data_IF_466919477623
#
_entry.id   IF_466919477623
#
_cell.length_a   1.000
_cell.length_b   1.000
_cell.length_c   1.000
_cell.angle_alpha   90.00
_cell.angle_beta   90.00
_cell.angle_gamma   90.00
#
_symmetry.space_group_name_H-M   'P 1'
#
loop_
_entity.id
_entity.type
_entity.pdbx_description
1 polymer ?
#
# COMPACT_ATOMS: atom_id res chain seq x y z
N UNK A 1 13.60 66.94 -18.42
CA UNK A 1 14.03 66.12 -17.26
C UNK A 1 12.78 65.29 -17.96
N UNK A 2 12.75 64.29 -18.80
CA UNK A 2 11.44 63.39 -18.72
C UNK A 2 12.54 61.87 -18.54
N UNK A 3 11.45 61.07 -18.04
CA UNK A 3 12.64 59.93 -17.56
C UNK A 3 11.38 59.11 -18.43
N UNK A 4 12.40 57.97 -19.21
CA UNK A 4 11.90 56.70 -20.04
C UNK A 4 11.51 55.72 -19.01
N UNK A 5 10.00 55.05 -19.08
CA UNK A 5 9.39 54.18 -18.52
C UNK A 5 10.38 53.04 -18.94
N UNK A 6 10.86 52.04 -18.34
CA UNK A 6 11.59 50.80 -18.32
C UNK A 6 10.13 49.89 -18.16
N UNK A 7 9.63 49.38 -19.25
CA UNK A 7 8.34 48.34 -19.64
C UNK A 7 9.62 46.92 -19.47
N UNK A 8 9.41 46.69 -18.21
CA UNK A 8 10.32 45.41 -17.87
C UNK A 8 9.17 44.26 -18.22
N UNK A 9 9.09 43.76 -19.22
CA UNK A 9 7.86 42.69 -19.49
C UNK A 9 8.69 41.53 -19.15
N UNK A 10 8.09 41.00 -17.48
CA UNK A 10 7.55 39.84 -16.86
C UNK A 10 7.40 39.10 -17.78
N UNK A 11 8.45 38.15 -18.53
CA UNK A 11 7.86 36.78 -19.56
C UNK A 11 7.67 36.28 -17.72
N UNK A 12 6.35 36.26 -17.04
CA UNK A 12 5.53 35.31 -16.37
C UNK A 12 5.18 33.83 -17.35
N UNK A 13 7.13 32.77 -17.44
CA UNK A 13 6.63 31.45 -17.54
C UNK A 13 6.05 30.87 -16.45
N UNK A 14 4.44 30.86 -16.99
CA UNK A 14 3.23 29.98 -16.25
C UNK A 14 3.95 28.42 -17.09
N UNK A 15 4.76 28.41 -16.56
CA UNK A 15 5.38 26.81 -16.57
C UNK A 15 4.27 25.64 -16.12
N UNK A 16 3.17 25.88 -16.68
CA UNK A 16 2.50 24.65 -16.26
C UNK A 16 3.43 23.55 -16.66
N UNK A 17 3.77 23.13 -15.11
CA UNK A 17 4.54 21.67 -15.43
C UNK A 17 3.66 20.57 -15.74
N UNK A 18 4.55 20.47 -17.07
CA UNK A 18 3.42 19.63 -18.12
C UNK A 18 3.55 18.12 -17.07
N UNK A 19 2.14 17.59 -17.11
CA UNK A 19 1.67 16.20 -15.88
C UNK A 19 2.80 15.50 -17.01
N UNK A 20 3.74 14.57 -15.93
CA UNK A 20 4.50 13.54 -16.17
C UNK A 20 3.97 12.92 -15.75
N UNK A 21 2.69 12.78 -15.25
CA UNK A 21 1.41 11.13 -15.42
C UNK A 21 1.01 11.26 -16.83
N UNK A 22 0.88 10.33 -17.78
CA UNK A 22 0.66 10.47 -18.64
C UNK A 22 -1.46 10.01 -18.07
N UNK A 23 -1.07 8.56 -17.00
CA UNK A 23 -2.83 7.83 -16.85
C UNK A 23 -2.48 7.02 -15.55
N UNK A 24 -3.23 7.01 -14.83
CA UNK A 24 -3.32 5.82 -14.17
C UNK A 24 -4.36 4.74 -14.12
N UNK A 25 -3.50 3.22 -14.21
CA UNK A 25 -4.61 2.86 -14.91
C UNK A 25 -5.49 1.69 -13.57
N UNK A 26 -7.09 1.09 -13.55
CA UNK A 26 -7.92 0.89 -12.97
C UNK A 26 -7.92 -0.63 -12.88
N UNK A 27 -6.89 -1.31 -13.56
CA UNK A 27 -6.65 -2.83 -13.97
C UNK A 27 -7.43 -2.88 -12.58
N UNK A 28 -7.99 -4.49 -12.66
CA UNK A 28 -8.76 -5.43 -11.52
C UNK A 28 -7.30 -6.20 -11.27
N UNK A 29 -6.80 -7.52 -12.20
CA UNK A 29 -5.94 -7.76 -12.62
C UNK A 29 -4.76 -7.45 -11.56
N UNK A 30 -4.10 -6.43 -11.75
CA UNK A 30 -3.36 -5.62 -10.75
C UNK A 30 -3.75 -5.39 -9.09
N UNK A 31 -4.94 -5.04 -9.03
CA UNK A 31 -5.47 -4.86 -8.15
C UNK A 31 -6.02 -5.95 -6.96
N UNK A 32 -6.12 -7.47 -8.20
CA UNK A 32 -6.47 -8.60 -7.89
C UNK A 32 -5.18 -9.22 -6.95
N UNK A 33 -4.33 -9.04 -7.71
CA UNK A 33 -2.91 -9.52 -7.35
C UNK A 33 -2.28 -9.18 -6.37
N UNK A 34 -2.75 -7.36 -5.51
CA UNK A 34 -2.35 -6.88 -4.30
C UNK A 34 -2.78 -7.52 -3.41
N UNK A 35 -4.28 -7.37 -3.31
CA UNK A 35 -5.21 -8.11 -2.66
C UNK A 35 -4.98 -9.36 -1.98
N UNK A 36 -4.57 -10.43 -3.07
CA UNK A 36 -3.77 -11.85 -2.64
C UNK A 36 -2.20 -11.57 -2.16
N UNK A 37 -1.63 -10.66 -2.50
CA UNK A 37 -0.17 -10.47 -2.19
C UNK A 37 -0.71 -10.38 -0.40
N UNK A 38 -1.59 -8.76 -0.13
CA UNK A 38 -1.83 -8.74 1.41
C UNK A 38 -2.70 -10.01 2.46
N UNK A 39 -3.47 -11.03 1.36
CA UNK A 39 -4.04 -12.17 2.17
C UNK A 39 -2.87 -12.77 2.64
N UNK A 40 -1.74 -13.36 1.69
CA UNK A 40 -0.69 -14.47 2.14
C UNK A 40 0.19 -13.69 3.09
N UNK A 41 0.41 -12.60 3.04
CA UNK A 41 1.58 -11.61 3.59
C UNK A 41 0.86 -11.75 5.48
N UNK A 42 -0.22 -11.44 5.43
CA UNK A 42 -1.14 -11.14 6.64
C UNK A 42 -1.34 -12.53 7.58
N UNK A 43 -1.56 -13.78 6.55
CA UNK A 43 -1.90 -15.07 6.90
C UNK A 43 0.28 -15.60 7.44
N UNK A 44 1.03 -15.59 6.69
CA UNK A 44 2.11 -15.43 7.03
C UNK A 44 2.91 -15.21 7.57
N UNK A 45 2.21 -13.90 8.53
CA UNK A 45 2.90 -13.28 9.30
C UNK A 45 2.02 -12.50 10.61
N UNK A 46 0.83 -13.31 10.49
CA UNK A 46 0.21 -13.21 11.82
C UNK A 46 -0.35 -11.50 11.92
N UNK A 47 -0.67 -10.66 10.98
CA UNK A 47 -1.02 -9.14 11.01
C UNK A 47 -2.78 -9.40 10.86
N UNK A 48 -3.04 -8.97 11.92
CA UNK A 48 -5.09 -9.04 12.22
C UNK A 48 -5.47 -7.56 11.74
N UNK A 49 -4.91 -7.03 11.08
CA UNK A 49 -5.38 -5.53 10.75
C UNK A 49 -5.15 -4.61 9.23
N UNK A 50 -4.98 -6.04 8.83
CA UNK A 50 -4.36 -6.05 7.50
C UNK A 50 -5.42 -5.06 6.36
N UNK A 51 -5.79 -3.85 5.97
CA UNK A 51 -7.15 -3.59 4.76
C UNK A 51 -6.57 -3.97 3.38
N UNK A 52 -8.02 -4.47 3.13
CA UNK A 52 -8.30 -4.33 1.70
C UNK A 52 -7.53 -3.35 0.80
N UNK A 53 -6.99 -3.72 -0.41
CA UNK A 53 -6.53 -1.89 -1.11
C UNK A 53 -7.78 -1.87 -2.14
N UNK A 54 -8.27 -0.92 -2.66
CA UNK A 54 -9.48 -0.54 -3.63
C UNK A 54 -8.78 0.04 -4.31
N UNK A 55 -8.81 0.97 -5.57
CA UNK A 55 -8.85 2.44 -6.38
C UNK A 55 -9.13 3.52 -5.43
N UNK A 56 -8.51 4.22 -5.35
CA UNK A 56 -9.09 5.66 -4.28
C UNK A 56 -8.64 6.99 -5.47
N UNK A 57 -9.35 7.65 -6.09
CA UNK A 57 -9.07 8.92 -6.87
C UNK A 57 -8.02 9.61 -6.25
N UNK A 58 -8.68 9.74 -4.93
CA UNK A 58 -7.68 10.94 -4.32
C UNK A 58 -5.57 10.45 -4.25
N UNK A 59 -5.84 8.85 -4.24
CA UNK A 59 -4.50 8.73 -4.50
C UNK A 59 -3.98 8.99 -5.98
N UNK A 60 -4.77 8.76 -6.94
CA UNK A 60 -4.07 9.52 -7.83
C UNK A 60 -4.22 11.03 -7.98
N UNK A 61 -4.86 11.70 -7.33
CA UNK A 61 -4.73 13.15 -7.03
C UNK A 61 -3.18 13.35 -6.21
N UNK A 62 -2.99 12.63 -5.30
CA UNK A 62 -1.84 12.61 -4.12
C UNK A 62 -0.75 12.43 -5.41
N UNK A 63 -0.51 11.70 -6.23
CA UNK A 63 0.37 11.17 -7.23
C UNK A 63 0.91 12.12 -8.04
N UNK A 64 -0.47 12.58 -9.06
CA UNK A 64 0.04 13.68 -10.01
C UNK A 64 0.44 15.04 -8.85
N UNK A 65 0.01 15.03 -7.45
CA UNK A 65 0.67 16.83 -7.01
C UNK A 65 1.82 16.37 -6.41
N UNK A 66 2.47 15.30 -6.12
CA UNK A 66 3.62 14.61 -5.04
C UNK A 66 4.28 14.13 -6.57
N UNK A 67 4.09 13.85 -7.86
CA UNK A 67 5.01 13.07 -8.63
C UNK A 67 5.34 14.21 -9.94
N UNK A 68 6.04 15.16 -10.01
CA UNK A 68 6.17 15.93 -11.05
C UNK A 68 7.38 15.63 -12.05
N UNK A 69 8.42 15.11 -11.92
CA UNK A 69 9.80 14.49 -12.32
C UNK A 69 10.39 13.09 -11.71
N UNK A 70 10.83 12.71 -12.25
CA UNK A 70 11.35 11.25 -12.04
C UNK A 70 12.52 11.70 -10.70
N UNK A 71 12.90 12.29 -10.75
CA UNK A 71 13.58 12.94 -9.17
C UNK A 71 12.50 12.81 -8.04
N UNK A 72 11.38 12.88 -8.29
CA UNK A 72 10.19 12.55 -6.77
C UNK A 72 9.68 11.51 -6.94
N UNK A 73 11.04 10.19 -7.40
CA UNK A 73 10.49 8.67 -6.88
C UNK A 73 10.89 8.46 -5.71
N UNK A 74 10.27 8.86 -4.62
CA UNK A 74 10.13 8.49 -3.18
C UNK A 74 8.96 7.97 -2.65
N UNK A 75 9.12 7.99 -1.29
CA UNK A 75 8.33 7.88 -0.48
C UNK A 75 8.08 8.63 0.27
N UNK A 76 6.82 9.23 0.11
CA UNK A 76 5.56 10.23 0.57
C UNK A 76 4.92 10.27 2.36
N UNK A 77 4.71 11.27 2.56
CA UNK A 77 4.10 11.21 4.17
C UNK A 77 3.01 10.71 4.08
N UNK A 78 2.19 10.84 2.97
CA UNK A 78 0.60 10.11 3.14
C UNK A 78 0.59 8.91 1.65
N UNK A 79 2.32 8.39 1.43
CA UNK A 79 1.99 7.44 0.48
C UNK A 79 3.00 6.58 0.17
N UNK A 80 3.00 5.55 -0.03
CA UNK A 80 4.39 4.87 -0.65
C UNK A 80 4.54 4.23 -2.02
N UNK A 81 5.73 3.63 -2.38
CA UNK A 81 6.00 4.41 -3.93
C UNK A 81 6.59 2.41 -4.13
N UNK A 82 6.13 2.01 -5.15
CA UNK A 82 7.10 0.33 -5.36
C UNK A 82 7.93 0.67 -5.18
N UNK A 83 8.99 -0.29 -5.02
CA UNK A 83 9.97 -0.18 -5.10
C UNK A 83 11.20 0.84 -5.10
N UNK A 84 10.97 2.24 -4.30
CA UNK A 84 11.55 3.24 -3.78
C UNK A 84 12.62 2.33 -2.30
N UNK A 85 13.71 3.31 -2.06
CA UNK A 85 14.66 2.48 -1.46
C UNK A 85 14.13 2.52 0.08
N UNK A 86 14.14 1.35 0.19
CA UNK A 86 13.56 1.03 1.53
C UNK A 86 13.87 1.44 2.95
N UNK A 87 12.81 1.52 3.72
CA UNK A 87 13.65 2.20 5.44
C UNK A 87 13.72 1.69 6.15
N UNK A 88 15.37 1.18 6.22
CA UNK A 88 15.36 0.06 6.91
C UNK A 88 15.18 0.32 8.93
N UNK A 89 14.57 1.29 9.32
CA UNK A 89 14.03 1.60 10.46
C UNK A 89 12.67 0.30 10.93
N UNK A 90 12.05 0.73 9.51
CA UNK A 90 10.94 -0.25 9.28
C UNK A 90 10.93 -2.43 9.71
N UNK A 91 12.45 -2.50 9.19
CA UNK A 91 13.25 -3.90 9.65
C UNK A 91 12.62 -3.97 10.94
N UNK A 92 13.43 -2.48 12.08
CA UNK A 92 13.40 -2.74 13.38
C UNK A 92 11.83 -2.95 13.71
N UNK A 93 11.16 -2.27 13.53
CA UNK A 93 9.73 -2.35 13.69
C UNK A 93 9.15 -3.69 13.47
N UNK A 94 9.34 -3.87 12.09
CA UNK A 94 8.57 -5.65 11.78
C UNK A 94 9.25 -6.63 12.36
N UNK A 95 10.75 -6.33 13.23
CA UNK A 95 11.31 -8.11 13.96
C UNK A 95 10.36 -7.48 15.21
N UNK A 96 9.91 -6.53 16.01
CA UNK A 96 9.00 -6.34 17.13
C UNK A 96 7.63 -6.97 17.04
N UNK A 97 7.60 -7.27 15.55
CA UNK A 97 6.21 -7.98 15.46
C UNK A 97 6.61 -8.94 14.96
N UNK A 98 7.51 -9.48 14.53
CA UNK A 98 7.34 -11.09 14.25
C UNK A 98 7.83 -11.90 15.83
N UNK A 99 8.84 -11.08 16.73
CA UNK A 99 8.90 -11.45 18.15
C UNK A 99 7.58 -11.09 19.04
N UNK A 100 6.31 -10.77 18.49
CA UNK A 100 5.22 -10.54 19.52
C UNK A 100 4.17 -11.62 18.62
N UNK A 101 4.78 -12.20 17.62
CA UNK A 101 4.00 -13.37 16.68
C UNK A 101 4.39 -14.72 16.60
N UNK A 102 5.84 -14.83 17.96
CA UNK A 102 6.14 -16.10 18.17
C UNK A 102 7.05 -16.58 16.93
N UNK A 103 7.60 -15.96 16.15
CA UNK A 103 9.03 -16.39 15.18
C UNK A 103 10.09 -16.44 15.80
N UNK A 104 10.61 -17.43 15.53
CA UNK A 104 11.97 -17.29 16.26
C UNK A 104 13.11 -17.07 15.03
N UNK A 105 13.43 -17.06 13.50
CA UNK A 105 13.66 -16.26 13.00
C UNK A 105 13.69 -14.44 12.23
N UNK A 106 14.15 -13.96 13.05
CA UNK A 106 13.85 -12.30 12.55
C UNK A 106 14.64 -11.43 12.13
N UNK A 107 15.66 -12.23 11.72
CA UNK A 107 16.38 -11.71 10.50
C UNK A 107 15.56 -11.79 9.11
N UNK A 108 15.14 -12.47 8.63
CA UNK A 108 14.71 -13.14 7.65
C UNK A 108 13.18 -13.24 8.00
N UNK A 109 12.25 -12.67 7.43
CA UNK A 109 11.96 -12.02 6.54
C UNK A 109 12.39 -10.09 6.96
N UNK A 110 12.35 -9.27 5.64
CA UNK A 110 12.13 -7.99 6.22
C UNK A 110 10.63 -7.12 5.74
N UNK A 111 10.53 -5.64 6.23
CA UNK A 111 9.71 -5.35 5.84
C UNK A 111 9.24 -5.31 4.46
N UNK A 112 8.02 -5.38 4.01
CA UNK A 112 7.77 -4.67 2.71
C UNK A 112 6.93 -3.69 2.68
N UNK A 113 7.59 -2.57 1.89
CA UNK A 113 6.67 -1.07 2.02
C UNK A 113 5.58 -1.29 1.13
N UNK A 114 5.34 -1.89 0.14
CA UNK A 114 3.71 -2.37 -0.40
C UNK A 114 2.57 -2.66 0.13
N UNK A 115 3.10 -3.64 1.62
CA UNK A 115 2.22 -4.68 2.38
C UNK A 115 2.05 -3.93 3.80
N UNK A 116 2.08 -2.13 3.41
CA UNK A 116 1.53 -1.85 5.05
C UNK A 116 -0.11 -1.95 4.91
N UNK A 117 -0.06 -2.43 6.66
CA UNK A 117 -1.38 -2.72 7.22
C UNK A 117 -2.90 -1.87 6.51
N UNK A 118 -2.57 -0.85 7.23
CA UNK A 118 -2.93 0.41 7.21
C UNK A 118 -3.63 1.46 6.00
N UNK A 119 -2.53 0.62 5.04
CA UNK A 119 -2.63 1.71 3.59
C UNK A 119 -4.24 0.41 2.75
N UNK A 120 -4.70 1.30 2.40
CA UNK A 120 -6.37 0.45 1.51
C UNK A 120 -6.39 0.90 0.02
N UNK A 121 -5.58 1.70 -0.49
CA UNK A 121 -5.66 2.43 -1.50
C UNK A 121 -4.57 2.05 -2.49
N UNK A 122 -4.26 1.55 -3.50
CA UNK A 122 -3.47 1.04 -4.70
C UNK A 122 -3.50 1.62 -5.86
N UNK A 123 -2.90 2.20 -6.79
CA UNK A 123 -2.48 2.46 -8.14
C UNK A 123 -1.28 2.36 -9.03
N UNK A 124 -1.27 2.43 -10.08
CA UNK A 124 -0.57 2.05 -11.35
C UNK A 124 -0.86 3.21 -12.02
N UNK A 125 0.62 4.03 -11.99
CA UNK A 125 0.62 5.09 -12.95
C UNK A 125 1.59 5.24 -14.18
N UNK A 126 1.22 5.36 -15.22
CA UNK A 126 1.80 5.61 -16.64
C UNK A 126 2.80 7.01 -16.82
N UNK A 127 3.52 6.77 -16.90
CA UNK A 127 4.65 8.21 -16.71
C UNK A 127 4.63 8.48 -18.82
N UNK A 128 4.79 9.70 -19.19
CA UNK A 128 5.03 10.31 -20.49
C UNK A 128 6.41 10.29 -20.72
N UNK A 129 7.59 9.33 -19.50
CA UNK A 129 8.70 9.30 -20.32
C UNK A 129 9.13 8.41 -19.51
N UNK A 130 10.08 8.06 -19.73
CA UNK A 130 11.16 6.58 -18.98
C UNK A 130 11.84 7.24 -18.02
N UNK A 131 11.55 6.79 -16.33
CA UNK A 131 12.54 7.10 -15.28
C UNK A 131 13.69 5.77 -15.22
N UNK A 132 14.71 6.98 -14.67
CA UNK A 132 15.81 5.92 -14.18
C UNK A 132 15.70 5.73 -12.56
N UNK A 133 14.73 4.75 -11.98
CA UNK A 133 14.16 5.10 -10.84
C UNK A 133 15.14 4.08 -9.80
N UNK A 134 15.31 4.91 -8.57
CA UNK A 134 16.76 3.81 -7.86
C UNK A 134 15.91 3.00 -7.07
N UNK A 135 16.09 1.66 -6.98
CA UNK A 135 15.76 0.72 -6.56
C UNK A 135 16.89 -0.32 -5.28
N UNK A 136 16.70 -0.88 -4.51
CA UNK A 136 17.24 -2.00 -3.68
C UNK A 136 18.03 -2.43 -5.03
N UNK A 137 19.18 -2.36 -4.73
CA UNK A 137 20.65 -2.97 -5.21
C UNK A 137 20.64 -2.29 -6.98
N UNK A 138 20.24 -1.36 -7.05
CA UNK A 138 20.51 -0.55 -8.91
C UNK A 138 19.93 0.08 -8.82
N UNK A 139 19.16 0.26 -10.04
CA UNK A 139 18.35 1.64 -10.95
C UNK A 139 16.96 0.68 -11.80
N UNK A 140 16.42 0.79 -11.56
CA UNK A 140 15.30 0.46 -12.84
C UNK A 140 14.77 1.42 -13.74
N UNK A 141 14.84 1.16 -14.91
CA UNK A 141 13.99 1.84 -16.04
C UNK A 141 12.94 1.33 -16.38
N UNK A 142 12.19 2.67 -15.98
CA UNK A 142 10.44 2.37 -16.43
C UNK A 142 9.99 3.53 -16.57
N UNK A 143 8.51 3.42 -17.65
CA UNK A 143 7.99 4.37 -17.73
C UNK A 143 6.70 4.14 -16.98
N UNK A 144 6.77 3.17 -15.78
CA UNK A 144 5.47 2.85 -15.00
C UNK A 144 5.54 3.02 -13.12
N UNK A 145 4.74 3.80 -12.82
CA UNK A 145 5.10 3.71 -10.57
C UNK A 145 3.28 3.56 -10.49
N UNK A 146 4.31 2.28 -9.29
CA UNK A 146 2.73 1.78 -8.54
C UNK A 146 3.01 2.89 -7.29
N UNK A 147 1.56 3.18 -6.65
CA UNK A 147 2.03 4.09 -5.23
C UNK A 147 0.28 2.86 -4.52
N UNK A 148 0.81 3.57 -3.33
CA UNK A 148 -0.02 3.10 -1.91
C UNK A 148 -0.42 4.21 -1.12
N UNK A 149 -1.56 4.02 -0.68
CA UNK A 149 -2.06 4.67 0.39
C UNK A 149 -3.23 4.80 1.16
N UNK A 150 -3.37 5.59 2.76
CA UNK A 150 -2.81 6.87 2.38
C UNK A 150 -1.65 6.86 3.14
N UNK A 151 -1.35 5.50 4.25
CA UNK A 151 -0.35 6.11 4.98
C UNK A 151 1.50 5.58 4.41
N UNK A 152 1.94 6.70 4.83
CA UNK A 152 3.50 6.74 4.42
C UNK A 152 4.27 6.82 5.13
N UNK A 153 4.03 6.17 6.36
CA UNK A 153 4.94 5.76 7.43
C UNK A 153 4.69 4.65 8.39
N UNK A 154 5.05 3.99 9.23
CA UNK A 154 5.19 2.62 9.81
C UNK A 154 5.16 2.85 10.95
N UNK A 155 4.69 2.32 12.29
CA UNK A 155 5.02 2.59 13.70
C UNK A 155 4.59 1.35 13.79
N UNK A 156 5.44 0.67 15.19
CA UNK A 156 5.22 -0.04 16.03
C UNK A 156 3.33 -0.59 16.14
N UNK A 157 2.47 0.10 16.41
CA UNK A 157 1.24 0.11 16.44
C UNK A 157 0.31 0.04 15.25
N UNK A 158 0.81 0.19 14.61
CA UNK A 158 0.27 -0.18 12.84
C UNK A 158 0.20 -1.79 12.16
N UNK A 159 0.70 -2.76 13.12
CA UNK A 159 0.94 -4.06 13.29
C UNK A 159 0.22 -4.59 13.95
N UNK A 160 -0.82 -5.34 14.24
CA UNK A 160 -1.30 -6.30 15.37
C UNK A 160 -1.19 -7.32 15.13
N UNK A 161 -0.70 -8.23 16.41
CA UNK A 161 -0.13 -9.16 16.19
C UNK A 161 -2.24 -10.43 15.87
N UNK A 162 -2.60 -11.14 15.26
CA UNK A 162 -3.34 -11.97 15.23
C UNK A 162 -4.11 -12.80 13.76
N UNK A 163 -4.90 -13.48 14.10
CA UNK A 163 -5.70 -14.12 12.93
C UNK A 163 -5.85 -12.70 11.98
N UNK A 164 -5.34 -13.17 10.49
CA UNK A 164 -6.16 -11.73 9.28
C UNK A 164 -7.60 -11.54 9.90
N UNK A 165 -7.56 -10.02 9.81
CA UNK A 165 -8.83 -9.73 9.92
C UNK A 165 -9.69 -9.57 10.99
N UNK A 166 -8.82 -10.45 12.28
CA UNK A 166 -9.20 -10.34 13.63
C UNK A 166 -9.77 -9.04 14.19
N UNK A 167 -9.08 -8.01 13.81
CA UNK A 167 -8.42 -6.74 14.40
C UNK A 167 -9.14 -5.80 13.51
N UNK A 168 -10.55 -5.92 12.84
CA UNK A 168 -11.04 -5.05 11.71
C UNK A 168 -11.43 -3.63 12.43
N UNK A 169 -11.52 -2.72 12.64
CA UNK A 169 -11.92 -1.27 13.27
C UNK A 169 -13.47 -1.47 12.39
N UNK A 170 -13.77 -1.54 11.11
CA UNK A 170 -14.93 -0.91 10.75
C UNK A 170 -15.57 -3.03 9.73
N UNK A 171 -15.16 -3.81 10.21
CA UNK A 171 -15.53 -5.26 9.57
C UNK A 171 -14.67 -5.60 8.24
N UNK A 172 -14.77 -6.42 7.90
CA UNK A 172 -14.19 -7.61 7.04
C UNK A 172 -14.64 -7.09 5.95
N UNK A 173 -13.86 -7.59 4.28
CA UNK A 173 -14.17 -7.81 3.17
C UNK A 173 -14.50 -9.28 3.17
N UNK A 174 -15.21 -9.68 2.19
CA UNK A 174 -15.65 -11.02 1.52
C UNK A 174 -14.34 -11.75 1.43
N UNK A 175 -12.97 -11.45 1.45
CA UNK A 175 -11.53 -11.85 1.22
C UNK A 175 -11.24 -11.78 2.55
N UNK A 176 -11.55 -11.15 3.67
CA UNK A 176 -11.20 -11.74 5.26
C UNK A 176 -10.12 -10.49 5.80
N UNK A 177 -10.03 -9.41 4.83
CA UNK A 177 -8.98 -8.40 5.24
C UNK A 177 -10.18 -7.18 5.31
N UNK A 178 -9.50 -6.41 6.15
CA UNK A 178 -10.20 -5.54 6.97
C UNK A 178 -10.71 -4.18 5.44
N UNK A 179 -12.08 -3.70 6.10
CA UNK A 179 -12.21 -2.36 5.28
C UNK A 179 -11.60 -1.57 5.85
N UNK A 180 -11.81 -0.46 4.83
CA UNK A 180 -11.40 0.98 5.54
C UNK A 180 -13.04 1.86 5.67
N UNK A 181 -12.67 2.67 6.85
CA UNK A 181 -14.08 3.43 7.04
C UNK A 181 -14.78 4.03 6.01
N UNK A 182 -16.10 3.99 5.29
CA UNK A 182 -16.64 4.51 4.09
C UNK A 182 -16.57 5.83 4.40
N UNK A 183 -15.92 6.58 3.68
CA UNK A 183 -16.12 7.83 3.88
C UNK A 183 -17.60 8.97 2.78
N UNK A 184 -18.41 8.68 3.22
CA UNK A 184 -18.95 9.00 2.29
C UNK A 184 -20.76 8.65 2.49
N UNK A 185 -21.17 7.93 3.50
CA UNK A 185 -22.17 7.55 4.33
C UNK A 185 -22.89 8.57 5.02
N UNK A 186 -23.22 10.04 4.27
CA UNK A 186 -24.29 10.77 4.88
C UNK A 186 -25.22 10.36 5.42
N UNK A 187 -26.29 10.07 6.46
CA UNK A 187 -27.36 9.82 7.06
C UNK A 187 -28.49 9.31 5.98
N UNK A 188 -28.45 7.84 5.65
CA UNK A 188 -30.18 7.41 5.14
C UNK A 188 -30.29 6.35 6.72
N UNK A 189 -30.99 6.85 7.60
CA UNK A 189 -31.83 6.44 8.37
C UNK A 189 -32.41 5.20 7.45
N UNK A 190 -32.46 4.03 7.37
CA UNK A 190 -33.72 3.35 7.67
C UNK A 190 -32.92 2.13 8.50
N UNK A 191 -33.52 1.98 10.26
CA UNK A 191 -33.94 1.12 11.36
C UNK A 191 -33.43 -0.06 11.05
N UNK A 192 -32.66 -0.21 12.51
CA UNK A 192 -32.80 -0.96 13.64
C UNK A 192 -32.62 -2.31 12.94
N UNK A 193 -31.28 -2.87 13.27
CA UNK A 193 -31.10 -3.74 14.45
C UNK A 193 -29.61 -3.91 14.94
N UNK A 194 -29.64 -3.65 16.43
CA UNK A 194 -28.16 -3.30 17.13
C UNK A 194 -27.12 -4.63 17.07
N UNK A 195 -26.04 -4.95 17.26
CA UNK A 195 -24.78 -6.08 16.60
C UNK A 195 -25.73 -6.54 17.84
N UNK A 196 -25.68 -8.03 17.13
CA UNK A 196 -26.10 -9.80 17.77
C UNK A 196 -24.87 -9.88 18.68
N UNK A 197 -25.11 -9.79 19.77
CA UNK A 197 -23.94 -10.36 21.08
C UNK A 197 -23.70 -12.01 20.10
N UNK A 198 -22.29 -12.03 19.77
CA UNK A 198 -21.82 -13.51 19.61
C UNK A 198 -21.74 -13.94 20.90
N UNK A 199 -23.03 -14.20 21.88
CA UNK A 199 -23.13 -15.57 22.76
C UNK A 199 -22.64 -16.56 21.88
N UNK A 200 -21.78 -17.32 22.39
CA UNK A 200 -21.40 -18.50 22.29
C UNK A 200 -22.41 -19.76 23.39
N UNK A 201 -23.97 -20.37 23.27
CA UNK A 201 -23.95 -20.96 24.19
C UNK A 201 -23.64 -22.43 23.86
N UNK A 202 -23.09 -22.96 24.86
CA UNK A 202 -22.88 -24.70 24.90
C UNK A 202 -21.44 -25.37 23.76
N UNK A 203 -20.72 -25.08 24.89
CA UNK A 203 -19.08 -25.85 24.91
C UNK A 203 -18.35 -25.74 23.22
N UNK A 204 -17.29 -25.39 23.63
CA UNK A 204 -15.99 -26.23 22.94
C UNK A 204 -15.93 -25.46 21.25
N UNK A 205 -15.21 -24.33 21.17
CA UNK A 205 -14.46 -24.03 20.37
C UNK A 205 -13.14 -24.17 20.61
N UNK A 206 -13.43 -25.68 20.19
CA UNK A 206 -11.17 -26.06 19.34
C UNK A 206 -11.39 -25.65 18.10
N UNK A 207 -9.98 -24.84 17.82
CA UNK A 207 -9.37 -25.01 16.68
C UNK A 207 -8.15 -25.62 17.03
N UNK A 208 -8.00 -26.68 16.27
CA UNK A 208 -6.92 -28.05 16.07
C UNK A 208 -5.84 -27.39 15.09
N UNK A 209 -4.73 -26.84 16.00
CA UNK A 209 -3.45 -26.92 15.58
C UNK A 209 -2.76 -28.23 15.34
N UNK A 210 -2.76 -28.38 13.50
CA UNK A 210 -1.80 -29.23 13.26
C UNK A 210 -0.69 -28.46 12.63
N UNK A 211 0.21 -28.34 13.72
CA UNK A 211 1.45 -27.93 13.27
C UNK A 211 1.95 -29.08 11.88
N UNK A 212 2.65 -28.05 11.06
CA UNK A 212 3.01 -28.65 9.68
C UNK A 212 4.07 -27.62 8.72
N UNK A 213 5.06 -27.69 9.29
CA UNK A 213 6.16 -26.69 8.44
C UNK A 213 6.18 -26.65 7.45
N UNK A 214 6.25 -25.73 6.43
CA UNK A 214 6.02 -25.35 5.10
C UNK A 214 6.53 -24.25 4.63
N UNK A 215 7.97 -24.10 4.20
CA UNK A 215 9.07 -23.05 3.44
C UNK A 215 8.50 -22.83 2.24
N UNK A 216 7.35 -22.63 1.76
CA UNK A 216 6.22 -22.32 0.21
C UNK A 216 6.18 -20.55 0.31
N UNK A 217 6.27 -20.39 0.95
CA UNK A 217 5.65 -18.94 1.09
C UNK A 217 6.25 -18.22 0.22
N UNK A 218 7.68 -17.99 0.36
CA UNK A 218 8.97 -16.93 0.00
C UNK A 218 8.39 -16.85 -1.44
N UNK A 219 8.20 -17.88 -2.18
CA UNK A 219 8.28 -18.36 -3.63
C UNK A 219 6.92 -17.89 -4.29
N UNK A 220 5.95 -17.66 -3.93
CA UNK A 220 4.86 -16.67 -4.13
C UNK A 220 4.68 -15.58 -4.05
N UNK A 221 5.84 -15.08 -3.38
CA UNK A 221 5.56 -13.64 -3.10
C UNK A 221 6.43 -12.85 -4.21
N UNK A 222 7.59 -14.13 -4.38
CA UNK A 222 8.67 -13.48 -5.38
C UNK A 222 7.92 -13.84 -7.05
N UNK A 223 6.91 -14.49 -7.30
CA UNK A 223 6.22 -14.37 -8.68
C UNK A 223 5.20 -12.92 -8.89
N UNK A 224 4.83 -12.39 -7.65
CA UNK A 224 3.69 -11.29 -8.18
C UNK A 224 5.09 -10.25 -8.47
N UNK A 225 5.96 -9.94 -7.78
CA UNK A 225 7.08 -9.08 -8.42
C UNK A 225 7.67 -8.92 -9.47
N UNK A 226 7.88 -10.43 -9.86
CA UNK A 226 8.47 -10.98 -11.64
C UNK A 226 6.87 -10.49 -12.54
N UNK A 227 5.61 -10.76 -12.09
CA UNK A 227 5.11 -10.56 -12.57
C UNK A 227 4.54 -8.65 -13.30
N UNK A 228 5.14 -7.49 -12.22
CA UNK A 228 4.62 -6.39 -12.23
C UNK A 228 6.02 -6.64 -13.79
N UNK A 229 7.23 -6.54 -13.06
CA UNK A 229 8.10 -6.34 -14.22
C UNK A 229 8.08 -7.22 -15.18
N UNK A 230 7.67 -8.01 -15.45
CA UNK A 230 7.33 -8.80 -16.94
C UNK A 230 6.44 -7.95 -17.87
N UNK A 231 5.50 -7.60 -17.64
CA UNK A 231 4.20 -6.77 -18.12
C UNK A 231 4.84 -5.29 -18.66
N UNK A 232 6.29 -5.06 -17.86
CA UNK A 232 6.83 -3.99 -18.43
C UNK A 232 7.77 -4.59 -19.78
N UNK A 233 7.67 -5.02 -20.43
CA UNK A 233 8.48 -6.29 -21.49
C UNK A 233 7.30 -6.50 -22.79
N UNK A 234 6.50 -5.50 -23.00
CA UNK A 234 6.21 -5.56 -24.05
C UNK A 234 5.94 -4.10 -24.53
#
# INVERSE_FOLDING_TARGET
MKLPIFIIVLLSAELSKADIIASCDKDDFQLDGQISSRITYASVYKIANMYEVKHDPRLEKIARENFKSCSDYKHGKNFRVLGAPHEKEYDAIFKKHLKAANYTDLDDPKYQEALHPLQYSFIICRLKVNCSMPVEGGTLKSNTVAFYGPQGTLSPSDLKVGPPGSQCPYGKAERGLCIAWPRGAGSSTDSKTGPPSAQCPNGECIAESKSGQRRDGMEAMIYVFFLIASLSFV
#
